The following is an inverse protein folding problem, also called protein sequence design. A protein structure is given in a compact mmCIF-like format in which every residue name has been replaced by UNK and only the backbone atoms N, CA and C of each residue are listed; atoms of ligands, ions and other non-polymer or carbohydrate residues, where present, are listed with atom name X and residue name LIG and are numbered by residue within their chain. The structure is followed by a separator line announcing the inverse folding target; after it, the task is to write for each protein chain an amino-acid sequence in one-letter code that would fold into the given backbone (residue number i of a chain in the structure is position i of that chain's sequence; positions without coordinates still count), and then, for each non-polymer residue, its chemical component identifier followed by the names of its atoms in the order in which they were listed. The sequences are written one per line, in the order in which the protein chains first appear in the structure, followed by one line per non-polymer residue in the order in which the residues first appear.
data_IF_645171577884
#
_entry.id   IF_645171577884
#
_cell.length_a   1.000
_cell.length_b   1.000
_cell.length_c   1.000
_cell.angle_alpha   90.00
_cell.angle_beta   90.00
_cell.angle_gamma   90.00
#
_symmetry.space_group_name_H-M   'P 1'
#
loop_
_entity.id
_entity.type
_entity.pdbx_description
1 polymer ?
#
# COMPACT_ATOMS: atom_id res chain seq x y z
N UNK A 1 1.20 -1.19 -32.25
CA UNK A 1 0.07 -0.40 -31.96
C UNK A 1 -0.39 -1.67 -30.20
N UNK A 2 -0.21 -0.36 -29.34
CA UNK A 2 -0.95 -1.70 -28.10
C UNK A 2 -2.18 -2.05 -28.02
N UNK A 3 -2.59 -3.57 -27.58
CA UNK A 3 -3.82 -3.98 -27.55
C UNK A 3 -4.27 -3.40 -26.33
N UNK A 4 -5.74 -3.06 -26.72
CA UNK A 4 -6.87 -2.71 -26.14
C UNK A 4 -6.56 -3.29 -24.38
N UNK A 5 -6.39 -4.50 -24.43
CA UNK A 5 -6.05 -5.04 -22.84
C UNK A 5 -5.23 -4.27 -21.84
N UNK A 6 -4.12 -4.21 -22.68
CA UNK A 6 -2.77 -3.42 -21.94
C UNK A 6 -2.73 -2.54 -21.96
N UNK A 7 -3.24 -1.59 -22.42
CA UNK A 7 -3.62 -0.11 -21.91
C UNK A 7 -4.89 0.28 -20.84
N UNK A 8 -5.85 -1.14 -20.93
CA UNK A 8 -6.82 -0.99 -19.77
C UNK A 8 -6.05 -1.40 -18.25
N UNK A 9 -5.06 -2.74 -18.20
CA UNK A 9 -4.14 -3.05 -17.10
C UNK A 9 -3.28 -1.90 -16.47
N UNK A 10 -2.28 -0.93 -17.76
CA UNK A 10 -1.78 0.57 -17.51
C UNK A 10 -2.43 1.16 -16.63
N UNK A 11 -3.71 1.71 -16.99
CA UNK A 11 -4.93 2.52 -16.65
C UNK A 11 -5.10 2.55 -15.08
N UNK A 12 -5.73 1.03 -15.18
CA UNK A 12 -5.99 0.42 -13.38
C UNK A 12 -4.98 0.47 -12.67
N UNK A 13 -3.59 0.23 -12.86
CA UNK A 13 -2.48 0.34 -12.15
C UNK A 13 -2.24 1.83 -12.10
N UNK A 14 -2.20 2.69 -12.82
CA UNK A 14 -2.19 4.37 -12.70
C UNK A 14 -3.13 4.39 -11.59
N UNK A 15 -4.16 4.23 -11.72
CA UNK A 15 -5.41 4.26 -11.01
C UNK A 15 -5.00 3.62 -9.61
N UNK A 16 -4.77 2.97 -9.12
CA UNK A 16 -4.27 2.40 -8.30
C UNK A 16 -3.00 3.40 -7.11
N UNK A 17 -2.33 3.12 -8.00
CA UNK A 17 -1.02 4.26 -7.45
C UNK A 17 -1.55 5.47 -7.32
N UNK A 18 -2.07 5.83 -8.01
CA UNK A 18 -2.63 7.68 -7.31
C UNK A 18 -3.63 7.75 -6.64
N UNK A 19 -4.15 6.87 -6.45
CA UNK A 19 -5.48 6.55 -4.69
C UNK A 19 -4.44 6.06 -3.43
N UNK A 20 -3.49 5.44 -3.93
CA UNK A 20 -2.93 5.04 -2.55
C UNK A 20 -1.73 6.43 -2.23
N UNK A 21 -1.32 6.72 -3.08
CA UNK A 21 -0.58 8.56 -2.74
C UNK A 21 -1.16 8.95 -1.99
N UNK A 22 -1.91 9.67 -2.97
CA UNK A 22 -3.37 10.31 -2.32
C UNK A 22 -3.76 9.94 -0.51
N UNK A 23 -3.95 8.38 -0.26
CA UNK A 23 -4.00 8.07 0.78
C UNK A 23 -2.89 8.48 1.58
N UNK A 24 -1.82 8.21 1.57
CA UNK A 24 -0.94 8.25 2.06
C UNK A 24 -0.44 9.81 2.69
N UNK A 25 0.05 10.88 1.74
CA UNK A 25 -0.63 12.42 1.66
C UNK A 25 -1.46 12.51 2.92
N UNK A 26 -2.82 12.36 2.34
CA UNK A 26 -3.59 12.83 3.97
C UNK A 26 -3.21 12.18 4.83
N UNK A 27 -2.61 10.75 5.11
CA UNK A 27 -1.91 9.98 6.48
C UNK A 27 -1.19 11.04 7.02
N UNK A 28 -0.16 11.46 6.29
CA UNK A 28 0.74 12.73 7.14
C UNK A 28 0.03 13.66 7.34
N UNK A 29 -0.83 14.57 7.19
CA UNK A 29 -1.83 15.34 7.47
C UNK A 29 -2.69 15.42 8.47
N UNK A 30 -3.28 14.02 8.65
CA UNK A 30 -4.34 13.82 9.90
C UNK A 30 -4.23 12.37 10.40
N UNK A 31 -5.79 11.90 11.49
CA UNK A 31 -5.72 10.46 11.63
C UNK A 31 -6.30 9.69 10.76
N UNK A 32 -5.80 8.45 10.41
CA UNK A 32 -6.74 7.50 9.76
C UNK A 32 -8.10 7.77 9.99
N UNK A 33 -8.60 7.65 11.22
CA UNK A 33 -9.89 7.50 11.92
C UNK A 33 -10.83 8.68 10.83
N UNK A 34 -9.85 10.41 10.52
CA UNK A 34 -10.27 11.64 9.89
C UNK A 34 -10.57 11.13 8.40
N UNK A 35 -9.36 10.26 7.86
CA UNK A 35 -9.80 10.28 6.77
C UNK A 35 -10.98 9.77 6.35
N UNK A 36 -11.52 10.67 5.11
CA UNK A 36 -12.68 9.54 4.05
C UNK A 36 -12.01 9.05 2.84
N UNK A 37 -13.30 8.49 2.32
CA UNK A 37 -13.39 8.25 0.87
C UNK A 37 -13.54 9.42 0.10
N UNK A 38 -14.09 10.40 0.40
CA UNK A 38 -14.09 11.66 -0.09
C UNK A 38 -12.84 12.74 -0.38
N UNK A 39 -12.02 12.22 0.72
CA UNK A 39 -10.89 13.15 0.91
C UNK A 39 -9.90 12.67 -0.26
N UNK A 40 -9.73 11.16 -0.23
CA UNK A 40 -9.09 10.31 -0.72
C UNK A 40 -9.17 10.82 -2.69
N UNK A 41 -10.76 10.82 -3.06
CA UNK A 41 -10.77 10.88 -4.24
C UNK A 41 -10.82 12.38 -4.23
N UNK A 42 -11.18 13.21 -3.58
CA UNK A 42 -10.84 14.39 -4.21
C UNK A 42 -8.82 14.81 -4.01
N UNK A 43 -8.40 14.31 -3.42
CA UNK A 43 -7.11 14.20 -3.28
C UNK A 43 -6.22 13.65 -4.28
N UNK A 44 -6.77 12.40 -4.68
CA UNK A 44 -6.51 11.71 -6.28
C UNK A 44 -6.96 12.32 -7.36
N UNK A 45 -7.99 13.11 -7.22
CA UNK A 45 -7.95 14.09 -8.60
C UNK A 45 -9.22 12.58 -9.41
N UNK A 46 -10.01 12.16 -8.57
CA UNK A 46 -10.78 10.86 -9.34
C UNK A 46 -12.03 10.74 -8.76
N UNK A 47 -13.07 10.09 -8.88
CA UNK A 47 -14.86 9.89 -8.87
C UNK A 47 -14.75 9.61 -7.79
N UNK A 48 -15.50 9.23 -6.81
CA UNK A 48 -15.86 7.82 -5.98
C UNK A 48 -16.02 7.05 -6.56
N UNK A 49 -16.90 6.30 -7.60
CA UNK A 49 -17.37 5.41 -8.15
C UNK A 49 -16.14 4.84 -8.84
N UNK A 50 -14.71 5.80 -9.25
CA UNK A 50 -13.81 4.93 -9.65
C UNK A 50 -12.97 4.66 -8.29
N UNK A 51 -13.02 5.20 -6.90
CA UNK A 51 -12.55 4.54 -6.03
C UNK A 51 -12.92 3.47 -5.89
N UNK A 52 -14.28 3.44 -5.90
CA UNK A 52 -15.00 2.06 -5.21
C UNK A 52 -14.90 0.53 -6.04
N UNK A 53 -14.31 1.29 -7.58
CA UNK A 53 -14.02 0.13 -8.35
C UNK A 53 -12.30 -0.50 -8.44
N UNK A 54 -11.87 0.11 -7.28
CA UNK A 54 -10.64 -0.54 -7.00
C UNK A 54 -10.60 -0.79 -5.36
N UNK A 55 -10.88 -0.24 -4.73
CA UNK A 55 -11.25 -0.37 -3.57
C UNK A 55 -11.99 -0.27 -2.66
N UNK A 56 -12.94 -1.40 -1.63
CA UNK A 56 -13.99 -1.77 -1.13
C UNK A 56 -14.38 0.04 0.04
N UNK A 57 -13.62 -0.12 0.64
CA UNK A 57 -13.46 1.22 1.30
C UNK A 57 -12.12 1.86 1.55
N UNK A 58 -11.77 2.55 3.12
CA UNK A 58 -10.74 3.26 3.07
C UNK A 58 -9.55 1.59 4.09
N UNK A 59 -10.29 1.15 4.65
CA UNK A 59 -9.90 0.00 4.84
C UNK A 59 -9.00 -0.83 4.06
N UNK A 60 -9.87 -1.16 3.16
CA UNK A 60 -9.04 -2.16 2.12
C UNK A 60 -8.06 -1.88 1.18
N UNK A 61 -8.23 -0.23 1.16
CA UNK A 61 -6.74 0.51 0.68
C UNK A 61 -5.36 0.42 1.80
N UNK A 62 -6.00 0.37 3.15
CA UNK A 62 -4.78 0.09 3.62
C UNK A 62 -4.28 -1.34 3.66
N UNK A 63 -4.95 -1.96 3.64
CA UNK A 63 -4.78 -3.52 3.69
C UNK A 63 -3.60 -3.93 2.02
N UNK A 64 -4.35 -2.81 0.86
CA UNK A 64 -3.66 -3.29 -0.29
C UNK A 64 -1.89 -2.30 -0.26
N UNK A 65 -2.04 -1.35 0.21
CA UNK A 65 -1.10 -0.48 0.44
C UNK A 65 0.31 -1.06 1.10
N UNK A 66 -0.12 -1.35 2.89
CA UNK A 66 0.82 -2.41 3.33
C UNK A 66 1.22 -3.55 2.46
N UNK A 67 0.12 -4.38 1.96
CA UNK A 67 1.10 -5.33 0.79
C UNK A 67 1.51 -5.03 0.11
N UNK A 68 1.41 -4.23 -1.14
CA UNK A 68 2.20 -3.39 -2.22
C UNK A 68 3.92 -3.36 -1.64
N UNK A 69 3.35 -2.41 -0.51
CA UNK A 69 4.90 -1.90 -0.06
C UNK A 69 5.54 -3.26 0.55
N UNK A 70 4.93 -3.80 1.14
CA UNK A 70 5.66 -5.83 1.58
C UNK A 70 5.92 -6.57 0.71
N UNK A 71 5.38 -6.31 -0.19
CA UNK A 71 5.45 -7.27 -2.04
C UNK A 71 7.13 -6.58 -2.65
N UNK A 72 6.65 -5.16 -2.28
CA UNK A 72 8.01 -4.51 -3.05
C UNK A 72 9.49 -5.19 -2.57
N UNK A 73 9.50 -4.75 -1.46
CA UNK A 73 10.40 -4.73 -0.35
C UNK A 73 10.75 -6.69 -0.65
N UNK A 74 9.85 -7.70 -0.67
CA UNK A 74 9.75 -8.99 -1.02
C UNK A 74 10.69 -9.15 -2.30
N UNK A 75 10.54 -8.92 -3.40
CA UNK A 75 10.49 -8.98 -4.75
C UNK A 75 12.55 -8.22 -4.91
N UNK A 76 12.14 -7.51 -4.06
CA UNK A 76 13.87 -6.68 -4.28
C UNK A 76 15.01 -8.01 -3.75
N UNK A 77 14.68 -8.61 -3.31
CA UNK A 77 16.25 -9.65 -2.00
C UNK A 77 14.91 -10.49 -2.58
N UNK A 78 14.44 -11.50 -3.10
CA UNK A 78 13.91 -13.08 -3.24
C UNK A 78 13.85 -12.88 -4.42
N UNK A 79 14.49 -13.70 -5.31
CA UNK A 79 14.36 -13.90 -6.33
C UNK A 79 13.34 -15.23 -7.07
N UNK A 80 12.47 -15.37 -7.59
CA UNK A 80 11.03 -16.38 -8.19
C UNK A 80 11.57 -17.36 -7.75
N UNK A 81 12.51 -18.03 -7.86
CA UNK A 81 12.90 -19.29 -7.90
C UNK A 81 14.03 -20.07 -6.67
N UNK A 82 14.21 -19.00 -5.77
CA UNK A 82 15.03 -19.75 -4.54
C UNK A 82 14.53 -20.60 -3.45
N UNK A 83 15.42 -21.87 -3.82
CA UNK A 83 15.06 -22.94 -2.69
C UNK A 83 14.60 -22.61 -1.64
N UNK A 84 14.08 -22.89 -0.57
CA UNK A 84 13.57 -22.60 1.03
C UNK A 84 14.95 -23.18 1.62
N UNK A 85 15.62 -22.36 1.91
CA UNK A 85 17.20 -22.57 2.25
C UNK A 85 17.12 -21.83 3.76
N UNK A 86 18.05 -21.89 4.92
CA UNK A 86 18.51 -21.38 5.76
C UNK A 86 18.44 -19.25 5.31
N UNK A 87 19.42 -18.91 4.09
CA UNK A 87 19.68 -17.67 3.87
C UNK A 87 18.27 -16.69 3.27
N UNK A 88 17.37 -18.22 2.45
CA UNK A 88 16.26 -17.29 2.44
C UNK A 88 15.29 -17.01 3.62
N UNK A 89 15.41 -17.91 4.85
CA UNK A 89 14.35 -17.57 6.12
C UNK A 89 15.24 -16.68 6.71
N UNK A 90 16.66 -16.24 6.59
CA UNK A 90 17.10 -15.36 7.46
C UNK A 90 17.12 -13.96 6.72
N UNK A 91 16.82 -13.50 5.25
CA UNK A 91 16.57 -12.95 4.55
C UNK A 91 15.15 -12.27 4.88
N UNK A 92 13.97 -13.23 4.92
CA UNK A 92 12.75 -12.93 5.46
C UNK A 92 12.76 -12.14 6.83
N UNK A 93 13.28 -12.79 7.46
CA UNK A 93 13.62 -12.21 9.07
C UNK A 93 13.92 -11.08 8.57
N UNK A 94 15.40 -10.22 8.26
CA UNK A 94 15.88 -9.24 8.17
C UNK A 94 14.69 -8.33 7.05
N UNK A 95 14.07 -8.80 6.18
CA UNK A 95 13.27 -7.94 5.38
C UNK A 95 11.77 -7.76 6.33
N UNK A 96 11.09 -8.82 7.59
CA UNK A 96 10.13 -8.64 8.33
C UNK A 96 10.79 -7.49 9.46
N UNK A 97 11.98 -7.19 9.61
CA UNK A 97 12.92 -6.27 10.23
C UNK A 97 12.77 -4.65 10.16
N UNK A 98 13.32 -5.23 8.44
CA UNK A 98 13.36 -3.84 7.88
C UNK A 98 12.43 -2.95 7.84
N UNK A 99 11.11 -4.04 7.67
CA UNK A 99 9.81 -3.27 7.26
C UNK A 99 9.48 -2.73 8.33
N UNK A 100 9.73 -3.36 9.85
CA UNK A 100 9.12 -2.68 11.17
C UNK A 100 9.56 -1.11 11.23
N UNK A 101 11.09 -1.04 10.72
CA UNK A 101 11.81 -0.46 11.17
C UNK A 101 11.67 0.94 9.95
N UNK A 102 10.93 0.92 8.78
CA UNK A 102 10.96 1.44 8.03
C UNK A 102 9.60 2.41 7.95
N UNK A 103 8.41 1.64 8.80
CA UNK A 103 6.85 2.02 8.83
C UNK A 103 7.27 2.46 10.02
N UNK A 104 7.72 2.47 11.32
CA UNK A 104 8.04 2.94 12.35
C UNK A 104 7.95 4.84 12.06
N UNK A 105 9.41 4.66 10.73
CA UNK A 105 9.75 6.18 10.90
C UNK A 105 8.70 7.12 9.58
N UNK A 106 8.25 6.54 8.74
CA UNK A 106 8.03 6.70 7.33
C UNK A 106 5.97 7.24 7.61
N UNK A 107 5.40 6.19 8.36
CA UNK A 107 4.25 5.98 8.67
C UNK A 107 3.72 6.36 9.99
N UNK A 108 4.73 6.92 11.03
CA UNK A 108 4.04 6.94 12.29
C UNK A 108 3.07 7.15 12.88
N UNK A 109 2.41 7.92 11.99
CA UNK A 109 0.77 8.70 12.22
C UNK A 109 0.02 7.57 12.03
N UNK A 110 -0.08 7.04 10.48
CA UNK A 110 -0.67 5.85 9.94
C UNK A 110 -0.91 4.65 10.89
N UNK A 111 0.45 4.56 11.21
CA UNK A 111 0.36 2.91 12.41
C UNK A 111 0.21 3.26 13.38
N UNK A 112 0.08 4.41 14.47
CA UNK A 112 -0.14 4.62 15.25
C UNK A 112 -1.82 4.45 15.53
N UNK A 113 -2.30 5.10 14.54
CA UNK A 113 -3.72 5.42 14.62
C UNK A 113 -4.72 4.01 14.31
N UNK A 114 -4.27 2.90 13.23
CA UNK A 114 -4.35 2.00 12.53
C UNK A 114 -4.15 0.56 13.74
N UNK A 115 -3.32 0.67 14.49
CA UNK A 115 -3.08 -0.52 15.33
C UNK A 115 -3.79 -0.20 16.87
N UNK A 116 -4.80 -0.87 16.96
CA UNK A 116 -5.34 -0.61 18.91
C UNK A 116 -4.27 -1.64 19.36
N UNK A 117 -3.41 -0.53 19.69
CA UNK A 117 -2.41 -1.45 20.80
C UNK A 117 -2.89 -0.53 22.14
N UNK A 118 -3.95 -0.85 22.63
CA UNK A 118 -3.79 -0.65 24.31
C UNK A 118 -3.78 -2.38 24.85
N UNK A 119 -2.98 -2.50 24.56
CA UNK A 119 -2.40 -3.86 25.46
C UNK A 119 -1.26 -2.90 25.85
#
# INVERSE_FOLDING_TARGET
MISKSQKNDSQVTKTHNLIQEAFLSLANEKSFEDITVKDISKRASVNRSTFYAHFEDKYNLLDSFITDKFMTIVSSRIHSYTKLTEETLRNLILIMCDYHQSIGSNYTRLYKSATVLNC
#
